data_IF_125805912073
#
_entry.id   IF_125805912073
#
_cell.length_a   1.000
_cell.length_b   1.000
_cell.length_c   1.000
_cell.angle_alpha   90.00
_cell.angle_beta   90.00
_cell.angle_gamma   90.00
#
_symmetry.space_group_name_H-M   'P 1'
#
loop_
_entity.id
_entity.type
_entity.pdbx_description
1 polymer ?
#
# COMPACT_ATOMS: atom_id res chain seq x y z
N UNK A 1 51.58 -56.12 14.12
CA UNK A 1 51.50 -54.78 13.36
C UNK A 1 49.64 -54.74 12.79
N UNK A 2 49.05 -53.89 12.51
CA UNK A 2 48.47 -53.20 11.27
C UNK A 2 47.53 -54.30 10.66
N UNK A 3 46.03 -54.39 10.70
CA UNK A 3 45.22 -53.36 9.97
C UNK A 3 45.31 -54.40 8.40
N UNK A 4 44.74 -54.29 7.33
CA UNK A 4 43.40 -54.02 7.37
C UNK A 4 42.30 -54.90 6.43
N UNK A 5 41.13 -54.99 5.48
CA UNK A 5 39.76 -54.86 6.17
C UNK A 5 38.35 -54.93 5.35
N UNK A 6 37.43 -55.62 5.62
CA UNK A 6 36.48 -55.76 5.08
C UNK A 6 36.49 -56.71 3.66
N UNK A 7 35.76 -57.96 3.01
CA UNK A 7 34.16 -57.89 3.30
C UNK A 7 33.64 -59.41 2.89
N UNK A 8 32.64 -60.13 2.81
CA UNK A 8 31.21 -59.61 2.90
C UNK A 8 30.37 -60.48 4.21
N UNK A 9 29.19 -60.32 4.52
CA UNK A 9 28.26 -61.13 5.09
C UNK A 9 26.84 -60.60 4.15
N UNK A 10 26.28 -62.09 3.92
CA UNK A 10 24.71 -62.12 3.24
C UNK A 10 23.62 -62.64 3.81
N UNK A 11 22.98 -61.46 4.14
CA UNK A 11 21.67 -62.07 4.68
C UNK A 11 20.45 -61.15 4.38
N UNK A 12 19.75 -62.20 3.76
CA UNK A 12 18.48 -61.68 3.36
C UNK A 12 17.56 -62.35 4.47
N UNK A 13 16.89 -61.54 5.36
CA UNK A 13 15.73 -61.95 5.96
C UNK A 13 14.22 -60.70 5.53
N UNK A 14 13.33 -60.60 5.60
CA UNK A 14 11.74 -59.78 5.23
C UNK A 14 12.09 -58.86 6.58
N UNK A 15 11.97 -57.32 5.99
CA UNK A 15 11.27 -56.43 6.94
C UNK A 15 10.03 -56.94 6.58
N UNK A 16 9.37 -56.96 7.72
CA UNK A 16 7.97 -57.09 8.02
C UNK A 16 7.40 -55.67 7.70
N UNK A 17 6.53 -55.74 6.73
CA UNK A 17 5.89 -54.40 6.28
C UNK A 17 4.31 -54.37 7.39
N UNK A 18 4.63 -53.45 8.48
CA UNK A 18 4.06 -53.05 9.50
C UNK A 18 3.07 -51.81 8.67
N UNK A 19 2.18 -52.21 8.10
CA UNK A 19 1.12 -50.81 7.64
C UNK A 19 0.89 -50.46 9.16
N UNK A 20 1.68 -49.28 9.35
CA UNK A 20 1.40 -48.39 10.41
C UNK A 20 -0.31 -47.81 10.07
N UNK A 21 -1.26 -48.33 10.58
CA UNK A 21 -2.31 -47.43 10.40
C UNK A 21 -2.16 -46.51 11.36
N UNK A 22 -2.43 -45.30 10.33
CA UNK A 22 -1.81 -44.13 10.85
C UNK A 22 -3.39 -43.87 11.74
N UNK A 23 -3.39 -43.73 13.42
CA UNK A 23 -3.88 -43.89 14.39
C UNK A 23 -4.96 -42.41 13.95
N UNK A 24 -6.60 -42.89 14.05
CA UNK A 24 -7.10 -41.08 13.18
C UNK A 24 -7.05 -40.45 14.40
N UNK A 25 -6.46 -39.49 14.55
CA UNK A 25 -6.03 -38.32 15.44
C UNK A 25 -7.18 -37.32 15.36
N UNK A 26 -7.57 -37.37 17.11
CA UNK A 26 -8.61 -36.89 17.00
C UNK A 26 -8.58 -35.34 17.20
N UNK A 27 -9.91 -35.16 16.96
CA UNK A 27 -9.58 -33.44 16.90
C UNK A 27 -9.50 -32.49 17.84
N UNK A 28 -8.45 -31.61 17.93
CA UNK A 28 -8.36 -30.67 19.05
C UNK A 28 -9.13 -30.66 20.29
N UNK A 29 -9.03 -30.10 21.11
CA UNK A 29 -9.54 -29.92 22.14
C UNK A 29 -9.25 -29.30 23.18
N UNK A 30 -10.16 -28.29 23.82
CA UNK A 30 -9.23 -27.16 24.44
C UNK A 30 -8.35 -27.78 25.68
N UNK A 31 -8.85 -29.39 25.53
CA UNK A 31 -8.17 -29.19 27.34
C UNK A 31 -6.80 -30.25 26.70
N UNK A 32 -6.74 -30.71 24.93
CA UNK A 32 -5.82 -31.31 24.71
C UNK A 32 -5.06 -31.00 23.44
N UNK A 33 -4.57 -29.80 23.29
CA UNK A 33 -4.21 -29.23 22.59
C UNK A 33 -2.52 -29.72 22.59
N UNK A 34 -1.70 -30.02 21.13
CA UNK A 34 -0.95 -30.32 21.20
C UNK A 34 -0.06 -29.39 20.63
N UNK A 35 1.17 -28.83 20.78
CA UNK A 35 2.02 -28.17 19.60
C UNK A 35 2.12 -28.52 18.22
N UNK A 36 1.83 -27.53 17.36
CA UNK A 36 1.75 -27.51 16.21
C UNK A 36 0.32 -28.19 15.49
N UNK A 37 -0.58 -28.24 16.30
CA UNK A 37 -1.84 -28.70 15.96
C UNK A 37 -2.74 -28.13 14.43
N UNK A 38 -2.56 -26.90 14.74
CA UNK A 38 -3.21 -26.13 13.67
C UNK A 38 -2.46 -26.20 12.19
N UNK A 39 -1.09 -26.85 12.37
CA UNK A 39 -0.66 -27.13 10.83
C UNK A 39 -0.72 -28.59 10.15
N UNK A 40 -0.75 -29.92 11.98
CA UNK A 40 -1.36 -31.10 11.04
C UNK A 40 -2.64 -30.63 10.57
N UNK A 41 -3.98 -30.03 10.86
CA UNK A 41 -4.77 -29.61 10.28
C UNK A 41 -4.72 -29.47 8.61
N UNK A 42 -3.82 -28.01 8.87
CA UNK A 42 -3.99 -27.42 7.45
C UNK A 42 -2.59 -27.53 6.22
N UNK A 43 -1.75 -28.65 6.00
CA UNK A 43 -0.26 -28.85 5.51
C UNK A 43 -1.22 -29.87 4.45
N UNK A 44 -2.50 -30.30 4.59
CA UNK A 44 -3.30 -31.35 3.89
C UNK A 44 -3.38 -30.64 2.51
N UNK A 45 -4.15 -31.41 1.45
CA UNK A 45 -4.46 -31.05 0.59
C UNK A 45 -5.61 -30.02 0.64
N UNK A 46 -5.78 -29.30 0.06
CA UNK A 46 -7.30 -28.75 0.11
C UNK A 46 -8.28 -28.99 0.88
N UNK A 47 -8.77 -29.61 -0.21
CA UNK A 47 -10.62 -30.87 -0.42
C UNK A 47 -10.61 -31.24 1.48
N UNK A 48 -9.26 -32.36 1.48
CA UNK A 48 -8.81 -32.83 2.71
C UNK A 48 -8.58 -31.82 4.32
N UNK A 49 -7.94 -31.03 3.91
CA UNK A 49 -8.22 -29.51 5.00
C UNK A 49 -9.37 -28.43 5.35
N UNK A 50 -10.13 -29.10 4.39
CA UNK A 50 -11.75 -28.13 4.60
C UNK A 50 -12.45 -29.19 4.91
N UNK A 51 -11.99 -30.28 4.82
CA UNK A 51 -12.83 -31.36 6.00
C UNK A 51 -11.95 -31.70 7.20
N UNK A 52 -11.51 -31.47 7.67
CA UNK A 52 -10.58 -32.02 8.98
C UNK A 52 -10.88 -30.35 9.60
N UNK A 53 -11.40 -29.61 9.33
CA UNK A 53 -11.57 -28.29 9.84
C UNK A 53 -12.88 -28.41 10.16
N UNK A 54 -14.00 -28.82 9.12
CA UNK A 54 -15.07 -29.06 9.33
C UNK A 54 -15.66 -29.87 10.48
N UNK A 55 -14.83 -31.47 10.74
CA UNK A 55 -14.84 -32.31 11.68
C UNK A 55 -14.41 -31.17 12.90
N UNK A 56 -13.71 -30.54 12.92
CA UNK A 56 -13.26 -29.56 13.99
C UNK A 56 -14.06 -29.00 14.60
N UNK A 57 -14.64 -28.15 13.58
CA UNK A 57 -15.97 -27.21 14.04
C UNK A 57 -17.31 -27.98 14.74
N UNK A 58 -17.32 -29.06 14.19
CA UNK A 58 -18.45 -30.09 14.89
C UNK A 58 -18.24 -30.82 16.35
N UNK A 59 -16.32 -30.98 16.52
CA UNK A 59 -16.01 -31.71 17.68
C UNK A 59 -16.33 -30.10 18.40
N UNK A 60 -15.61 -29.44 18.27
CA UNK A 60 -16.12 -28.11 19.15
C UNK A 60 -17.49 -27.42 19.41
N UNK A 61 -18.22 -27.58 18.96
CA UNK A 61 -19.58 -27.08 18.82
C UNK A 61 -19.99 -28.22 19.90
N UNK A 62 -20.06 -29.63 19.88
CA UNK A 62 -20.20 -30.61 21.13
C UNK A 62 -20.07 -30.24 22.81
N UNK A 63 -18.72 -28.85 22.68
CA UNK A 63 -18.76 -28.28 23.87
C UNK A 63 -19.62 -27.72 24.67
N UNK A 64 -20.82 -27.29 23.88
CA UNK A 64 -21.82 -26.47 24.69
C UNK A 64 -22.80 -28.01 25.75
N UNK A 65 -22.36 -29.06 25.51
CA UNK A 65 -23.07 -30.14 26.87
C UNK A 65 -22.37 -30.22 27.79
N UNK A 66 -21.36 -30.26 27.41
CA UNK A 66 -20.08 -30.25 28.18
C UNK A 66 -19.72 -29.03 29.85
N UNK A 67 -20.70 -27.98 29.00
CA UNK A 67 -20.03 -26.48 29.94
C UNK A 67 -20.93 -26.42 30.59
N UNK A 68 -20.89 -25.72 32.01
CA UNK A 68 -21.67 -25.01 33.10
C UNK A 68 -22.81 -24.22 32.60
N UNK A 69 -23.90 -24.16 32.64
CA UNK A 69 -24.50 -23.11 32.07
C UNK A 69 -24.21 -21.72 31.85
N UNK A 70 -23.62 -21.08 33.50
CA UNK A 70 -22.99 -19.75 33.63
C UNK A 70 -21.73 -19.48 32.83
N UNK A 71 -21.08 -20.27 32.17
CA UNK A 71 -20.11 -20.30 30.99
C UNK A 71 -20.56 -20.33 29.78
N UNK A 72 -21.75 -21.09 29.44
CA UNK A 72 -22.13 -20.86 27.72
C UNK A 72 -21.75 -20.32 26.74
N UNK A 73 -21.90 -18.51 27.22
CA UNK A 73 -21.58 -17.37 26.42
C UNK A 73 -20.11 -17.21 26.03
N UNK A 74 -19.54 -17.10 27.49
CA UNK A 74 -17.77 -16.92 26.94
C UNK A 74 -17.18 -18.26 25.76
N UNK A 75 -18.12 -19.62 26.30
CA UNK A 75 -17.53 -20.67 25.16
C UNK A 75 -18.19 -20.30 24.01
N UNK A 76 -19.40 -19.65 23.66
CA UNK A 76 -20.01 -19.73 22.31
C UNK A 76 -19.33 -18.24 21.24
N UNK A 77 -19.13 -16.90 22.29
CA UNK A 77 -17.91 -16.28 21.75
C UNK A 77 -16.59 -16.67 21.42
N UNK A 78 -16.32 -17.57 21.74
CA UNK A 78 -14.66 -18.06 21.51
C UNK A 78 -15.46 -19.09 20.33
N UNK A 79 -16.34 -20.01 20.34
CA UNK A 79 -16.47 -20.67 19.27
C UNK A 79 -16.67 -19.95 18.11
N UNK A 80 -17.48 -19.06 17.52
CA UNK A 80 -17.34 -17.89 16.32
C UNK A 80 -16.69 -17.35 16.31
N UNK A 81 -15.88 -17.47 17.28
CA UNK A 81 -14.62 -16.43 16.29
C UNK A 81 -13.59 -17.42 16.07
N UNK A 82 -13.47 -18.47 16.78
CA UNK A 82 -12.86 -19.58 15.66
C UNK A 82 -13.19 -19.95 14.49
N UNK A 83 -14.74 -20.27 14.15
CA UNK A 83 -15.40 -20.97 13.07
C UNK A 83 -15.16 -19.59 12.13
N UNK A 84 -14.99 -18.31 12.81
CA UNK A 84 -14.54 -17.34 11.49
C UNK A 84 -13.63 -17.18 11.10
N UNK A 85 -12.74 -17.05 11.98
CA UNK A 85 -11.00 -17.42 11.67
C UNK A 85 -10.94 -18.24 11.04
N UNK A 86 -11.37 -19.44 10.66
CA UNK A 86 -11.07 -20.30 10.07
C UNK A 86 -11.37 -20.62 9.18
N UNK A 87 -13.04 -20.22 8.63
CA UNK A 87 -13.95 -19.52 7.26
C UNK A 87 -12.96 -18.85 6.79
N UNK A 88 -12.53 -17.73 6.98
CA UNK A 88 -11.94 -16.40 6.49
C UNK A 88 -10.09 -17.01 6.15
N UNK A 89 -9.56 -18.21 7.10
CA UNK A 89 -8.27 -18.65 6.58
C UNK A 89 -8.79 -19.38 5.18
N UNK A 90 -9.63 -19.79 5.12
CA UNK A 90 -10.04 -20.61 4.03
C UNK A 90 -9.98 -20.05 2.49
N UNK A 91 -11.03 -19.54 2.92
CA UNK A 91 -11.15 -18.48 1.94
C UNK A 91 -9.83 -17.47 1.08
N UNK A 92 -9.14 -17.25 2.31
CA UNK A 92 -7.64 -16.64 1.82
C UNK A 92 -6.47 -17.53 0.68
N UNK A 93 -7.15 -19.04 1.70
CA UNK A 93 -6.52 -20.26 0.69
C UNK A 93 -6.52 -20.13 -0.76
N UNK A 94 -8.17 -19.91 -1.00
CA UNK A 94 -8.79 -20.30 -1.96
C UNK A 94 -8.54 -18.98 -2.57
N UNK A 95 -7.61 -17.71 -2.53
CA UNK A 95 -7.47 -16.41 -3.58
C UNK A 95 -5.60 -17.17 -4.06
N UNK A 96 -6.02 -17.95 -5.27
CA UNK A 96 -4.79 -17.91 -6.41
C UNK A 96 -4.25 -16.39 -6.29
N UNK A 97 -2.99 -16.79 -6.77
CA UNK A 97 -1.73 -15.30 -6.48
C UNK A 97 -2.23 -14.68 -7.72
N UNK A 98 -2.06 -13.50 -6.97
CA UNK A 98 -1.98 -11.98 -7.60
C UNK A 98 -1.52 -12.50 -9.33
N UNK A 99 -2.64 -12.22 -10.52
CA UNK A 99 -2.02 -12.49 -11.69
C UNK A 99 -1.55 -11.68 -12.29
N UNK A 100 -0.37 -11.90 -12.52
CA UNK A 100 0.52 -10.99 -13.31
C UNK A 100 0.11 -11.24 -14.62
N UNK A 101 -0.11 -10.02 -15.00
CA UNK A 101 -0.57 -9.29 -16.76
C UNK A 101 0.36 -10.03 -17.72
N UNK A 102 0.06 -9.62 -19.12
CA UNK A 102 1.27 -9.70 -20.02
C UNK A 102 2.29 -8.20 -19.77
N UNK A 103 3.59 -8.58 -20.02
CA UNK A 103 4.11 -7.06 -20.06
C UNK A 103 3.76 -6.42 -21.60
N UNK A 104 3.06 -5.15 -22.00
CA UNK A 104 2.68 -4.15 -22.41
C UNK A 104 4.15 -4.17 -23.57
N UNK A 105 3.34 -4.20 -24.81
CA UNK A 105 4.44 -4.26 -25.84
C UNK A 105 4.94 -2.82 -26.46
N UNK A 106 6.01 -2.88 -26.69
CA UNK A 106 6.86 -1.55 -26.74
C UNK A 106 6.42 -1.25 -28.41
N UNK A 107 6.56 0.22 -28.46
CA UNK A 107 6.23 1.08 -29.83
C UNK A 107 7.82 1.26 -30.89
N UNK A 108 7.93 0.81 -31.51
CA UNK A 108 9.11 1.38 -32.49
C UNK A 108 9.73 2.71 -32.48
N UNK A 109 8.56 3.50 -32.40
CA UNK A 109 8.47 4.63 -32.20
C UNK A 109 7.32 5.18 -31.24
N UNK A 110 7.46 6.56 -30.09
CA UNK A 110 6.95 7.53 -29.11
C UNK A 110 6.63 8.71 -29.13
N UNK A 111 5.70 9.30 -29.40
CA UNK A 111 5.65 10.81 -28.93
C UNK A 111 5.92 11.05 -28.34
N UNK A 112 6.20 13.01 -27.94
CA UNK A 112 6.17 13.41 -26.39
C UNK A 112 4.93 12.62 -25.75
N UNK A 113 3.79 12.94 -26.00
CA UNK A 113 2.39 12.83 -25.01
C UNK A 113 2.61 10.86 -25.04
N UNK A 114 3.20 10.06 -25.81
CA UNK A 114 3.70 8.98 -25.16
C UNK A 114 4.71 8.48 -23.83
N UNK A 115 5.52 9.47 -23.84
CA UNK A 115 6.68 9.96 -23.11
C UNK A 115 6.10 10.12 -22.07
N UNK A 116 5.53 11.29 -21.65
CA UNK A 116 4.23 11.84 -20.58
C UNK A 116 3.64 10.77 -20.34
N UNK A 117 2.83 9.91 -20.97
CA UNK A 117 2.03 9.40 -20.26
C UNK A 117 2.85 7.88 -19.78
N UNK A 118 4.15 7.57 -20.29
CA UNK A 118 4.82 6.31 -19.46
C UNK A 118 5.21 6.98 -18.59
N UNK A 119 5.44 7.99 -18.39
CA UNK A 119 6.43 9.00 -16.93
C UNK A 119 5.01 8.58 -15.98
N UNK A 120 3.83 9.41 -16.59
CA UNK A 120 2.90 9.23 -15.85
C UNK A 120 2.07 8.23 -15.22
N UNK A 121 2.39 6.87 -16.13
CA UNK A 121 2.00 5.47 -15.91
C UNK A 121 3.09 5.14 -14.40
N UNK A 122 4.57 5.27 -14.63
CA UNK A 122 5.42 4.75 -13.50
C UNK A 122 5.39 5.62 -12.55
N UNK A 123 4.77 6.44 -12.43
CA UNK A 123 4.69 7.47 -11.07
C UNK A 123 3.47 6.87 -10.38
N UNK A 124 1.92 6.43 -11.15
CA UNK A 124 0.81 5.86 -10.46
C UNK A 124 1.18 4.69 -9.93
N UNK A 125 2.15 3.20 -10.62
CA UNK A 125 2.97 2.52 -9.82
C UNK A 125 3.50 2.47 -9.44
N UNK A 126 4.27 3.85 -9.16
CA UNK A 126 5.68 4.06 -8.09
C UNK A 126 4.53 4.04 -6.60
N UNK A 127 3.28 4.67 -6.61
CA UNK A 127 2.46 5.18 -5.72
C UNK A 127 1.49 4.00 -5.21
N UNK A 128 1.32 2.96 -6.02
CA UNK A 128 0.44 2.12 -5.98
C UNK A 128 1.41 1.03 -5.05
N UNK A 129 2.92 0.95 -5.56
CA UNK A 129 3.87 0.37 -5.38
C UNK A 129 3.77 0.21 -3.98
N UNK A 130 4.07 1.71 -3.42
CA UNK A 130 4.12 2.75 -1.48
C UNK A 130 3.21 1.94 -0.69
N UNK A 131 1.71 1.96 -1.31
CA UNK A 131 0.79 1.67 -0.82
C UNK A 131 0.45 -0.04 -0.08
N UNK A 132 0.87 -1.06 -1.24
CA UNK A 132 1.44 -2.74 -1.03
C UNK A 132 2.07 -2.36 -0.10
N UNK A 133 3.57 -1.77 -0.34
CA UNK A 133 4.56 -1.68 0.82
C UNK A 133 4.58 -1.98 2.16
N UNK A 134 3.19 -0.63 2.17
CA UNK A 134 2.89 -0.20 3.61
C UNK A 134 2.13 -1.23 4.02
N UNK A 135 1.06 -1.37 3.53
CA UNK A 135 0.12 -2.53 3.89
C UNK A 135 0.66 -4.20 4.30
N UNK A 136 1.67 -4.42 3.24
CA UNK A 136 2.74 -5.63 4.22
C UNK A 136 3.72 -5.48 5.28
N UNK A 137 3.85 -4.16 5.26
CA UNK A 137 4.29 -3.57 6.58
C UNK A 137 3.55 -3.56 7.95
N UNK A 138 2.74 -2.89 7.89
CA UNK A 138 1.57 -2.97 8.89
C UNK A 138 1.20 -4.59 9.13
N UNK A 139 0.70 -5.58 7.91
CA UNK A 139 0.32 -6.96 8.54
C UNK A 139 1.58 -7.93 8.80
N UNK A 140 2.46 -7.48 9.12
CA UNK A 140 4.06 -8.12 9.30
C UNK A 140 3.91 -7.52 11.20
N UNK A 141 3.61 -6.31 10.87
CA UNK A 141 3.70 -5.65 12.37
C UNK A 141 2.76 -6.26 13.32
N UNK A 142 1.28 -6.70 12.51
CA UNK A 142 0.21 -7.24 13.49
C UNK A 142 0.62 -8.82 13.61
N UNK A 143 1.02 -9.51 12.39
CA UNK A 143 2.02 -10.54 12.90
C UNK A 143 2.23 -11.34 14.19
N UNK A 144 3.80 -9.73 13.93
CA UNK A 144 4.79 -10.24 15.32
C UNK A 144 3.85 -10.15 16.62
N UNK A 145 2.87 -9.54 16.66
CA UNK A 145 2.08 -8.88 17.86
C UNK A 145 1.07 -10.48 18.31
N UNK A 146 0.54 -10.70 16.73
CA UNK A 146 -0.17 -12.22 16.82
C UNK A 146 0.52 -13.62 17.32
N UNK A 147 2.01 -13.47 16.92
CA UNK A 147 2.94 -14.35 17.29
C UNK A 147 3.31 -14.35 19.12
N UNK A 148 3.44 -13.09 19.37
CA UNK A 148 3.82 -12.73 20.89
C UNK A 148 2.70 -13.17 22.03
N UNK A 149 1.36 -12.69 21.53
CA UNK A 149 0.21 -13.35 21.99
C UNK A 149 -0.59 -14.96 22.03
N UNK A 150 -0.24 -15.37 20.94
CA UNK A 150 -0.16 -17.06 21.21
C UNK A 150 0.84 -17.87 22.13
N UNK A 151 2.36 -17.07 21.92
CA UNK A 151 2.88 -17.46 23.29
C UNK A 151 2.56 -17.29 24.80
N UNK A 152 1.98 -15.35 24.49
CA UNK A 152 1.24 -15.93 26.10
C UNK A 152 0.63 -16.68 26.38
N UNK A 153 -0.33 -16.81 25.83
CA UNK A 153 -1.77 -17.74 25.81
C UNK A 153 -1.14 -19.10 25.73
N UNK A 154 -0.22 -19.35 25.35
CA UNK A 154 0.96 -20.92 25.91
C UNK A 154 1.18 -21.27 26.77
N UNK A 155 1.71 -20.26 27.72
CA UNK A 155 1.96 -20.35 28.85
C UNK A 155 0.76 -20.42 29.95
N UNK A 156 -0.30 -19.59 29.98
CA UNK A 156 -1.29 -19.61 30.49
C UNK A 156 -1.64 -20.87 30.57
N UNK A 157 -1.82 -21.03 29.44
CA UNK A 157 -2.47 -22.77 28.92
C UNK A 157 -1.80 -24.16 29.86
N UNK A 158 -0.32 -23.67 29.67
CA UNK A 158 0.24 -24.71 30.30
C UNK A 158 0.39 -25.05 31.71
N UNK A 159 0.15 -23.69 32.31
CA UNK A 159 0.14 -23.24 33.65
C UNK A 159 -1.42 -23.81 34.61
N UNK A 160 -2.15 -24.28 33.34
CA UNK A 160 -3.72 -24.85 34.12
C UNK A 160 -3.30 -26.19 33.32
N UNK A 161 -3.84 -27.13 34.53
CA UNK A 161 -3.85 -28.63 34.56
C UNK A 161 -5.11 -28.79 34.66
N UNK A 162 -5.86 -30.19 33.92
CA UNK A 162 -6.78 -31.09 33.78
C UNK A 162 -7.75 -30.37 33.53
N UNK A 163 -8.83 -31.08 33.26
CA UNK A 163 -10.23 -30.88 32.74
C UNK A 163 -11.08 -29.86 33.73
N UNK A 164 -10.59 -28.16 33.33
CA UNK A 164 -11.47 -27.65 34.88
C UNK A 164 -11.78 -26.39 33.74
N UNK A 165 -12.82 -25.58 33.84
CA UNK A 165 -13.56 -24.12 33.10
C UNK A 165 -12.15 -23.35 32.84
N UNK A 166 -11.54 -23.27 33.46
CA UNK A 166 -10.05 -22.15 33.13
C UNK A 166 -9.51 -23.40 32.44
N UNK A 167 -8.99 -24.32 32.30
CA UNK A 167 -8.40 -25.09 31.37
C UNK A 167 -9.21 -24.45 29.92
N UNK A 168 -11.01 -24.69 29.81
CA UNK A 168 -11.45 -24.76 28.92
C UNK A 168 -11.27 -23.47 28.03
N UNK A 169 -11.33 -22.27 28.98
CA UNK A 169 -11.14 -20.56 28.78
C UNK A 169 -9.64 -20.85 28.17
N UNK A 170 -8.61 -21.08 28.87
CA UNK A 170 -7.33 -21.04 28.46
C UNK A 170 -6.91 -21.66 27.05
N UNK A 171 -7.34 -22.99 26.59
CA UNK A 171 -7.36 -23.71 25.42
C UNK A 171 -8.27 -23.03 24.28
N UNK A 172 -9.30 -22.43 24.58
CA UNK A 172 -10.12 -21.49 23.70
C UNK A 172 -9.52 -20.39 23.49
N UNK A 173 -8.86 -19.52 24.30
CA UNK A 173 -8.42 -18.56 24.09
C UNK A 173 -6.78 -18.82 23.32
N UNK A 174 -6.11 -19.96 23.46
CA UNK A 174 -5.10 -20.48 22.38
C UNK A 174 -5.59 -20.42 21.04
N UNK A 175 -6.89 -21.21 20.44
CA UNK A 175 -7.52 -21.81 19.52
C UNK A 175 -7.77 -20.26 18.63
N UNK A 176 -8.21 -19.28 19.89
CA UNK A 176 -9.08 -18.18 18.64
C UNK A 176 -8.01 -17.54 18.39
N UNK A 177 -6.83 -17.34 18.96
CA UNK A 177 -5.38 -16.95 19.04
C UNK A 177 -4.68 -17.01 17.63
N UNK A 178 -4.22 -18.76 17.83
CA UNK A 178 -3.86 -19.23 16.72
C UNK A 178 -4.33 -19.76 15.42
N UNK A 179 -5.52 -19.61 15.00
CA UNK A 179 -6.85 -19.11 14.18
C UNK A 179 -6.47 -17.74 13.96
N UNK A 180 -6.78 -16.79 14.04
CA UNK A 180 -6.40 -15.36 13.92
C UNK A 180 -5.21 -15.23 13.42
N UNK A 181 -4.16 -15.47 14.12
CA UNK A 181 -2.53 -15.72 13.43
C UNK A 181 -2.82 -16.01 12.27
N UNK A 182 -3.45 -17.29 11.97
CA UNK A 182 -3.12 -18.06 10.27
C UNK A 182 -4.06 -16.85 9.48
N UNK A 183 -5.28 -16.47 9.79
CA UNK A 183 -5.51 -15.80 9.18
C UNK A 183 -4.50 -14.12 8.64
N UNK A 184 -3.68 -14.09 9.62
CA UNK A 184 -2.75 -13.25 9.43
C UNK A 184 -1.86 -13.37 8.45
N UNK A 185 -1.12 -14.54 8.39
CA UNK A 185 -0.15 -14.99 7.72
C UNK A 185 -0.66 -15.22 6.25
N UNK A 186 -2.15 -15.75 6.01
CA UNK A 186 -2.47 -15.25 5.13
C UNK A 186 -2.73 -14.58 4.15
N UNK A 187 -3.08 -13.53 4.71
CA UNK A 187 -3.20 -12.10 4.43
C UNK A 187 -2.19 -11.52 4.09
N UNK A 188 -0.69 -11.79 4.47
CA UNK A 188 0.30 -11.22 4.57
C UNK A 188 0.86 -12.15 2.97
N UNK A 189 0.82 -13.29 2.78
CA UNK A 189 0.95 -13.66 1.53
C UNK A 189 0.49 -13.16 0.49
N UNK A 190 -1.30 -12.98 0.68
CA UNK A 190 -1.41 -12.09 -0.61
C UNK A 190 -1.66 -11.21 -0.57
N UNK A 191 -0.94 -10.26 0.22
CA UNK A 191 -0.35 -8.90 0.42
C UNK A 191 0.74 -8.71 -0.39
N UNK A 192 2.01 -9.88 -0.18
CA UNK A 192 3.17 -9.96 -0.71
C UNK A 192 2.93 -10.69 -2.02
N UNK A 193 2.20 -11.13 -2.33
CA UNK A 193 1.94 -11.40 -3.69
C UNK A 193 1.24 -10.82 -4.76
N UNK A 194 0.85 -9.68 -4.20
CA UNK A 194 -0.13 -8.59 -5.25
C UNK A 194 1.57 -7.32 -5.05
N UNK A 195 2.11 -7.18 -4.27
CA UNK A 195 3.63 -6.20 -4.24
C UNK A 195 3.99 -6.82 -5.33
N UNK A 196 4.70 -8.02 -5.21
CA UNK A 196 5.77 -8.19 -6.01
C UNK A 196 4.66 -8.23 -7.92
N UNK A 197 3.52 -8.47 -7.61
CA UNK A 197 3.13 -8.15 -9.52
C UNK A 197 2.83 -6.52 -10.01
N UNK A 198 2.82 -5.95 -8.61
CA UNK A 198 2.84 -4.42 -8.84
C UNK A 198 5.02 -3.96 -9.27
N UNK A 199 5.67 -4.28 -8.26
CA UNK A 199 7.04 -4.30 -8.22
C UNK A 199 7.04 -4.82 -9.53
N UNK A 200 6.77 -5.78 -10.68
CA UNK A 200 6.65 -6.01 -11.73
C UNK A 200 6.55 -5.05 -12.92
N UNK A 201 5.25 -5.16 -12.35
CA UNK A 201 4.09 -3.45 -13.34
C UNK A 201 4.95 -2.67 -13.49
N UNK A 202 5.92 -2.03 -12.18
CA UNK A 202 6.59 -0.49 -11.87
C UNK A 202 7.85 -0.99 -12.79
N UNK A 203 8.42 -2.02 -12.63
CA UNK A 203 9.41 -2.50 -13.87
C UNK A 203 9.16 -2.36 -15.72
N UNK A 204 8.14 -2.77 -15.46
CA UNK A 204 7.84 -2.59 -17.45
C UNK A 204 7.40 -1.31 -17.25
N UNK A 205 6.60 -0.24 -16.28
CA UNK A 205 6.44 0.69 -16.55
C UNK A 205 7.96 2.07 -16.84
N UNK A 206 8.95 1.25 -15.87
CA UNK A 206 10.25 1.80 -16.42
C UNK A 206 10.99 1.36 -17.19
N UNK A 207 11.05 0.22 -18.36
CA UNK A 207 11.43 -0.15 -19.17
C UNK A 207 10.72 0.63 -20.49
N UNK A 208 9.43 0.76 -20.67
CA UNK A 208 8.62 1.74 -21.74
C UNK A 208 8.99 3.03 -21.85
N UNK A 209 9.18 3.38 -19.99
CA UNK A 209 9.65 5.05 -20.05
C UNK A 209 11.10 5.02 -20.48
N UNK A 210 11.85 3.84 -20.45
CA UNK A 210 13.61 4.30 -21.11
C UNK A 210 13.32 4.23 -22.64
N UNK A 211 12.22 2.79 -23.51
CA UNK A 211 12.05 3.09 -24.86
C UNK A 211 11.68 4.41 -25.48
N UNK A 212 10.55 4.79 -25.14
CA UNK A 212 10.17 5.95 -25.00
C UNK A 212 11.06 7.43 -24.95
N UNK A 213 11.91 7.36 -24.33
CA UNK A 213 13.08 8.40 -24.20
C UNK A 213 13.95 7.78 -25.39
N UNK A 214 14.57 6.63 -25.37
CA UNK A 214 14.91 6.25 -26.42
C UNK A 214 14.92 6.31 -28.12
N UNK A 215 13.39 6.10 -27.96
CA UNK A 215 13.03 6.34 -29.57
C UNK A 215 12.02 6.90 -30.02
N UNK A 216 12.43 8.24 -28.54
CA UNK A 216 11.43 9.56 -29.22
C UNK A 216 11.15 10.33 -30.43
N UNK A 217 10.16 10.82 -30.88
CA UNK A 217 9.94 11.10 -32.44
C UNK A 217 9.40 12.44 -31.56
N UNK A 218 9.65 13.42 -32.16
CA UNK A 218 9.96 15.12 -32.56
C UNK A 218 9.26 15.94 -33.95
N UNK A 219 8.92 15.04 -34.77
CA UNK A 219 8.58 15.20 -36.10
C UNK A 219 6.97 15.79 -36.10
N UNK A 220 6.11 15.68 -34.89
CA UNK A 220 4.93 15.85 -35.26
C UNK A 220 4.27 16.93 -33.89
N UNK A 221 5.56 17.32 -33.88
CA UNK A 221 5.39 18.94 -32.68
C UNK A 221 5.12 20.61 -33.19
N UNK A 222 3.98 21.05 -33.06
CA UNK A 222 3.56 22.32 -33.29
C UNK A 222 4.39 23.30 -32.56
N UNK A 223 5.52 24.25 -32.72
CA UNK A 223 6.15 24.84 -32.22
C UNK A 223 5.17 26.54 -31.86
N UNK A 224 4.69 26.90 -33.15
CA UNK A 224 3.82 27.58 -32.68
C UNK A 224 2.12 27.47 -31.56
N UNK A 225 2.06 26.09 -31.72
CA UNK A 225 0.89 25.41 -30.99
C UNK A 225 1.54 25.86 -29.12
N UNK A 226 2.87 25.24 -28.87
CA UNK A 226 3.66 25.58 -27.90
C UNK A 226 4.17 27.04 -27.69
N UNK A 227 4.22 27.76 -28.51
CA UNK A 227 4.46 28.97 -27.97
C UNK A 227 3.27 29.65 -27.12
N UNK A 228 2.07 29.48 -27.84
CA UNK A 228 0.86 30.23 -26.89
C UNK A 228 0.60 29.40 -26.61
N UNK A 229 0.76 28.32 -25.89
CA UNK A 229 0.40 27.36 -24.50
C UNK A 229 1.04 27.66 -23.65
N UNK A 230 2.55 28.21 -23.78
CA UNK A 230 3.45 28.88 -22.49
C UNK A 230 3.31 30.61 -22.38
N UNK A 231 2.82 31.28 -23.44
CA UNK A 231 2.14 32.34 -23.00
C UNK A 231 0.62 32.62 -22.56
N UNK A 232 0.36 31.69 -23.07
CA UNK A 232 -1.72 31.28 -21.66
C UNK A 232 -1.44 30.82 -20.60
N UNK A 233 -0.30 29.99 -20.53
CA UNK A 233 0.37 29.65 -18.59
C UNK A 233 0.54 30.75 -18.10
N UNK A 234 1.56 31.68 -18.65
CA UNK A 234 2.47 32.81 -18.00
C UNK A 234 1.17 34.18 -17.38
N UNK A 235 0.44 33.65 -18.75
CA UNK A 235 -1.17 34.69 -18.39
C UNK A 235 -1.77 34.25 -17.26
N UNK A 236 -1.96 32.81 -16.72
CA UNK A 236 -2.63 32.55 -16.12
C UNK A 236 -1.75 32.38 -14.39
N UNK A 237 -0.09 32.32 -14.84
CA UNK A 237 0.76 32.35 -13.83
C UNK A 237 0.25 33.75 -13.10
N UNK A 238 0.44 35.08 -13.56
CA UNK A 238 0.33 35.87 -12.96
C UNK A 238 -0.80 36.72 -12.64
N UNK A 239 -1.92 36.73 -13.09
CA UNK A 239 -3.52 36.52 -12.75
C UNK A 239 -3.23 35.28 -11.42
N UNK A 240 -2.59 34.25 -10.93
CA UNK A 240 -2.95 33.42 -9.97
C UNK A 240 -2.04 34.34 -9.12
N UNK A 241 -0.88 34.98 -9.18
CA UNK A 241 0.31 35.79 -8.25
C UNK A 241 -0.55 36.89 -7.90
N UNK A 242 -1.38 37.75 -8.69
CA UNK A 242 -2.40 38.78 -8.14
C UNK A 242 -3.31 38.36 -7.02
N UNK A 243 -4.32 37.47 -7.78
CA UNK A 243 -5.11 36.54 -6.30
C UNK A 243 -4.19 35.67 -5.01
N UNK A 244 -2.91 35.39 -4.85
CA UNK A 244 -2.36 35.01 -4.18
C UNK A 244 -2.13 35.88 -2.97
N UNK A 245 -1.69 37.66 -3.95
CA UNK A 245 -1.17 38.32 -2.99
C UNK A 245 -2.80 39.15 -2.32
N UNK A 246 -3.75 38.99 -3.07
CA UNK A 246 -4.88 39.08 -1.96
C UNK A 246 -5.38 38.17 -0.66
N UNK A 247 -4.93 36.81 -0.84
CA UNK A 247 -5.35 35.82 -0.01
C UNK A 247 -4.26 36.46 1.02
N UNK A 248 -3.07 36.51 0.91
CA UNK A 248 -2.23 37.02 1.74
C UNK A 248 -2.36 38.11 2.50
N UNK A 249 -3.47 38.94 2.22
CA UNK A 249 -3.58 40.15 2.94
C UNK A 249 -4.84 39.70 3.97
N UNK A 250 -6.09 38.89 2.72
CA UNK A 250 -6.74 38.28 3.86
C UNK A 250 -6.71 37.42 4.87
N UNK A 251 -5.61 36.88 5.11
CA UNK A 251 -4.85 36.19 6.16
C UNK A 251 -4.64 36.45 7.17
N UNK A 252 -5.19 37.51 7.59
CA UNK A 252 -5.02 38.44 8.69
C UNK A 252 -5.51 37.89 9.62
N UNK A 253 -5.16 37.85 10.96
CA UNK A 253 -5.99 37.19 11.75
C UNK A 253 -7.59 37.76 12.45
N UNK A 254 -8.57 37.85 12.06
CA UNK A 254 -9.34 37.76 12.65
C UNK A 254 -9.88 36.95 13.46
N UNK A 255 -10.73 37.51 14.62
CA UNK A 255 -10.68 37.27 15.39
C UNK A 255 -11.51 35.90 15.95
N UNK A 256 -10.83 34.78 16.60
CA UNK A 256 -10.74 33.89 17.90
C UNK A 256 -12.79 33.23 17.94
N UNK A 257 -13.28 33.24 16.65
CA UNK A 257 -15.09 32.29 16.71
C UNK A 257 -14.50 31.06 16.49
N UNK A 258 -14.85 30.07 17.00
CA UNK A 258 -15.13 28.62 17.11
C UNK A 258 -15.45 27.86 15.85
N UNK A 259 -14.99 28.61 14.84
CA UNK A 259 -15.34 28.27 13.06
C UNK A 259 -14.34 27.34 12.40
N UNK A 260 -14.38 26.72 11.76
CA UNK A 260 -13.60 25.89 11.01
C UNK A 260 -13.09 26.82 9.85
N UNK A 261 -11.68 26.97 10.02
CA UNK A 261 -10.94 28.00 8.95
C UNK A 261 -10.64 27.29 8.02
N UNK A 262 -11.47 27.92 7.24
CA UNK A 262 -10.84 27.77 5.23
C UNK A 262 -10.22 28.32 4.69
N UNK A 263 -9.61 29.29 5.18
CA UNK A 263 -8.62 30.15 4.57
C UNK A 263 -7.86 29.55 4.08
N UNK A 264 -6.78 28.87 5.38
CA UNK A 264 -6.27 27.89 5.15
C UNK A 264 -5.95 26.78 3.86
N UNK A 265 -6.78 26.44 3.73
CA UNK A 265 -7.71 25.24 2.40
C UNK A 265 -7.40 25.88 1.35
N UNK A 266 -8.27 26.89 1.52
CA UNK A 266 -8.45 28.00 0.12
C UNK A 266 -6.90 28.67 -0.23
N UNK A 267 -5.70 28.93 0.60
CA UNK A 267 -4.88 29.85 0.25
C UNK A 267 -3.74 28.65 -0.15
N UNK A 268 -3.77 27.20 0.38
CA UNK A 268 -2.81 26.10 -0.39
C UNK A 268 -3.68 26.01 -1.53
N UNK A 269 -4.75 25.33 -1.90
CA UNK A 269 -5.36 25.48 -3.19
C UNK A 269 -4.99 26.39 -4.18
N UNK A 270 -4.67 27.74 -3.79
CA UNK A 270 -4.23 28.86 -4.61
C UNK A 270 -3.02 28.36 -5.20
N UNK A 271 -2.05 28.14 -4.02
CA UNK A 271 -0.68 28.10 -4.52
C UNK A 271 -0.39 26.41 -5.24
N UNK A 272 -1.17 25.50 -4.99
CA UNK A 272 -1.20 24.43 -6.34
C UNK A 272 -1.57 25.37 -7.11
N UNK A 273 -2.40 26.13 -7.55
CA UNK A 273 -3.26 26.46 -8.94
C UNK A 273 -1.81 27.19 -9.71
N UNK A 274 -1.15 27.81 -8.98
CA UNK A 274 0.12 28.85 -9.55
C UNK A 274 1.51 28.17 -9.66
N UNK A 275 1.39 26.42 -8.64
CA UNK A 275 2.45 25.38 -8.81
C UNK A 275 2.22 25.17 -10.34
N UNK A 276 0.99 24.52 -10.59
CA UNK A 276 0.30 23.87 -11.44
C UNK A 276 0.78 24.94 -13.04
N UNK A 277 0.51 25.97 -13.00
CA UNK A 277 1.01 27.09 -14.33
C UNK A 277 2.40 26.83 -14.36
N UNK A 278 3.33 27.15 -13.19
CA UNK A 278 4.96 27.10 -13.59
C UNK A 278 4.93 25.93 -13.87
N UNK A 279 4.46 24.80 -13.89
CA UNK A 279 5.15 23.29 -14.22
C UNK A 279 5.00 23.74 -15.66
N UNK A 280 3.36 23.90 -16.25
CA UNK A 280 3.27 24.09 -17.37
C UNK A 280 3.65 25.01 -18.44
N UNK A 281 4.40 26.12 -18.00
CA UNK A 281 5.23 27.08 -18.69
C UNK A 281 6.74 26.50 -18.69
N UNK A 282 7.15 25.66 -17.56
CA UNK A 282 8.26 24.56 -17.89
C UNK A 282 8.36 23.54 -18.68
N UNK A 283 7.49 22.76 -18.63
CA UNK A 283 7.27 21.78 -19.55
C UNK A 283 6.75 22.24 -21.08
N UNK A 284 6.10 23.35 -21.18
CA UNK A 284 6.15 23.79 -23.06
C UNK A 284 7.71 24.50 -23.19
N UNK A 285 8.12 24.87 -21.96
CA UNK A 285 9.59 25.36 -22.25
C UNK A 285 10.48 23.77 -22.70
N UNK A 286 10.36 23.20 -22.24
CA UNK A 286 11.27 22.23 -22.62
C UNK A 286 10.85 21.15 -23.97
N UNK A 287 9.14 21.04 -24.32
CA UNK A 287 9.05 20.53 -25.41
C UNK A 287 9.73 21.51 -26.23
N UNK A 288 9.88 22.55 -26.38
CA UNK A 288 10.36 23.80 -27.44
C UNK A 288 11.75 23.33 -27.45
N UNK A 289 12.70 23.13 -26.15
CA UNK A 289 14.42 23.20 -26.67
C UNK A 289 14.57 21.85 -26.57
N UNK A 290 13.42 20.68 -27.12
CA UNK A 290 13.42 18.85 -27.59
C UNK A 290 13.47 19.43 -28.69
N UNK A 291 12.50 20.45 -29.27
CA UNK A 291 12.07 20.46 -31.29
C UNK A 291 13.72 20.96 -31.69
N UNK A 292 14.01 22.66 -30.58
CA UNK A 292 15.12 23.10 -31.08
C UNK A 292 16.28 22.44 -31.21
N UNK A 293 16.64 21.48 -30.45
CA UNK A 293 17.98 20.31 -30.55
C UNK A 293 17.65 19.46 -31.75
N UNK A 294 16.14 19.03 -32.10
CA UNK A 294 16.15 17.81 -32.82
C UNK A 294 15.99 18.34 -34.82
N UNK A 295 15.92 19.83 -34.52
CA UNK A 295 16.33 20.55 -35.95
C UNK A 295 17.30 20.49 -36.18
N UNK A 296 18.30 20.36 -35.28
CA UNK A 296 19.60 20.59 -35.92
C UNK A 296 19.83 22.04 -35.75
N UNK A 297 19.28 23.12 -35.02
CA UNK A 297 19.41 24.75 -35.16
C UNK A 297 20.50 25.10 -34.33
N UNK A 298 21.30 24.18 -33.80
CA UNK A 298 22.34 24.75 -33.43
C UNK A 298 23.07 25.70 -33.70
N UNK A 299 23.32 26.01 -35.27
CA UNK A 299 23.73 27.22 -35.27
C UNK A 299 22.84 28.54 -34.93
N UNK A 300 22.24 28.63 -34.29
CA UNK A 300 21.14 29.95 -33.87
C UNK A 300 21.42 29.44 -32.32
N UNK A 301 21.68 28.66 -31.78
CA UNK A 301 21.04 28.69 -30.05
C UNK A 301 22.52 28.18 -29.50
N UNK A 302 22.50 28.41 -28.38
CA UNK A 302 23.78 28.32 -27.44
C UNK A 302 23.27 27.06 -26.34
N UNK A 303 24.13 25.76 -26.96
CA UNK A 303 23.17 25.04 -26.05
C UNK A 303 23.90 24.73 -24.36
N UNK A 304 24.71 25.97 -24.18
CA UNK A 304 25.11 25.81 -23.11
C UNK A 304 23.91 26.41 -22.10
N UNK A 305 23.25 28.16 -23.18
CA UNK A 305 22.24 28.52 -22.52
C UNK A 305 21.13 27.13 -21.98
N UNK A 306 20.97 26.52 -23.10
CA UNK A 306 19.79 25.23 -23.11
C UNK A 306 20.17 24.38 -21.67
N UNK A 307 21.06 24.18 -21.48
CA UNK A 307 21.76 23.05 -20.43
C UNK A 307 21.39 23.88 -18.78
N UNK A 308 21.82 25.32 -18.69
CA UNK A 308 21.83 26.13 -17.82
C UNK A 308 20.73 26.34 -18.01
N UNK A 309 19.18 25.75 -18.68
CA UNK A 309 18.29 27.04 -18.24
C UNK A 309 17.28 25.15 -18.06
N UNK A 310 17.74 24.10 -18.09
CA UNK A 310 17.17 23.02 -18.24
C UNK A 310 17.55 22.40 -16.37
N UNK A 311 18.52 23.04 -16.13
CA UNK A 311 19.00 22.79 -14.67
C UNK A 311 18.26 23.95 -13.81
N UNK A 312 18.20 24.94 -14.40
CA UNK A 312 17.36 25.29 -13.54
C UNK A 312 15.57 25.27 -12.90
N UNK A 313 14.83 25.40 -14.59
CA UNK A 313 14.22 23.83 -14.56
C UNK A 313 13.58 23.06 -13.38
N UNK A 314 14.79 21.49 -13.55
CA UNK A 314 14.99 20.81 -12.40
C UNK A 314 15.05 20.99 -10.93
N UNK A 315 15.88 22.26 -10.90
CA UNK A 315 16.32 22.54 -9.46
C UNK A 315 14.85 23.55 -8.85
N UNK A 316 13.84 23.91 -9.75
CA UNK A 316 13.01 24.93 -9.50
C UNK A 316 11.23 23.66 -8.88
N UNK A 317 11.73 22.36 -10.16
CA UNK A 317 10.82 21.28 -9.85
C UNK A 317 10.83 20.92 -8.58
N UNK A 318 12.16 20.28 -8.28
CA UNK A 318 13.03 20.06 -6.66
C UNK A 318 12.51 20.82 -5.54
N UNK A 319 12.28 22.25 -5.61
CA UNK A 319 11.88 23.43 -5.13
C UNK A 319 10.35 22.93 -4.37
N UNK A 320 9.27 23.03 -5.57
CA UNK A 320 8.34 22.89 -5.35
C UNK A 320 8.04 21.05 -4.98
N UNK A 321 8.73 20.16 -5.09
CA UNK A 321 8.62 18.85 -4.33
C UNK A 321 8.92 18.98 -2.37
N UNK A 322 9.44 20.13 -2.43
CA UNK A 322 9.51 20.25 -1.04
C UNK A 322 8.05 20.98 -0.37
N UNK A 323 7.96 21.91 -1.51
CA UNK A 323 6.53 22.75 -0.93
C UNK A 323 5.02 21.98 -0.74
N UNK A 324 5.45 21.06 -2.14
CA UNK A 324 4.15 19.43 -2.23
C UNK A 324 4.55 18.77 -0.62
N UNK A 325 5.65 18.47 0.06
CA UNK A 325 5.51 17.57 1.05
C UNK A 325 5.18 18.25 2.35
N UNK A 326 5.18 19.90 2.75
CA UNK A 326 4.82 20.60 3.74
C UNK A 326 3.19 20.68 3.20
N UNK A 327 2.93 21.20 2.25
CA UNK A 327 1.74 21.65 1.85
C UNK A 327 0.82 20.03 2.18
N UNK A 328 0.74 18.74 1.95
CA UNK A 328 0.46 17.14 1.90
C UNK A 328 0.64 17.02 3.41
N UNK A 329 1.57 17.70 4.45
CA UNK A 329 1.59 17.86 5.76
C UNK A 329 1.07 18.93 6.30
N UNK A 330 0.41 19.79 5.93
CA UNK A 330 -0.93 20.69 6.73
C UNK A 330 -1.78 20.71 6.43
N UNK A 331 -2.52 20.35 5.35
CA UNK A 331 -3.74 19.18 5.52
C UNK A 331 -3.99 18.30 6.20
N UNK A 332 -3.55 17.30 5.82
CA UNK A 332 -3.72 15.97 6.90
C UNK A 332 -3.43 16.64 8.89
N UNK A 333 -2.56 17.33 9.21
CA UNK A 333 -2.70 18.15 10.31
C UNK A 333 -3.78 18.81 11.03
N UNK A 334 -4.40 19.49 9.65
CA UNK A 334 -6.33 20.30 9.87
C UNK A 334 -7.36 19.23 9.87
N UNK A 335 -7.00 18.09 8.55
CA UNK A 335 -8.15 17.05 8.52
C UNK A 335 -8.38 16.08 10.22
N UNK A 336 -6.88 15.52 10.57
CA UNK A 336 -6.72 15.26 12.17
C UNK A 336 -7.69 16.28 13.21
N UNK A 337 -6.96 17.32 13.36
CA UNK A 337 -7.85 17.86 14.09
C UNK A 337 -9.40 18.40 14.13
N UNK A 338 -9.90 18.35 13.21
CA UNK A 338 -11.62 18.32 12.61
C UNK A 338 -12.04 17.12 12.80
N UNK A 339 -11.48 15.69 12.42
CA UNK A 339 -11.74 14.68 12.98
C UNK A 339 -12.14 14.24 14.37
N UNK A 340 -11.17 15.00 15.10
CA UNK A 340 -10.95 15.15 16.57
C UNK A 340 -12.05 15.85 17.18
N UNK A 341 -12.35 17.58 16.50
CA UNK A 341 -13.56 18.02 17.02
C UNK A 341 -14.63 17.18 16.66
N UNK A 342 -15.21 16.88 15.31
CA UNK A 342 -16.15 16.00 14.97
C UNK A 342 -16.35 14.71 16.15
N UNK A 343 -15.63 14.67 16.65
CA UNK A 343 -15.46 13.02 17.82
C UNK A 343 -15.56 13.53 19.03
N UNK A 344 -15.72 15.00 19.09
CA UNK A 344 -15.38 15.33 20.68
C UNK A 344 -14.21 14.78 21.22
N UNK A 345 -13.09 14.44 20.65
CA UNK A 345 -12.00 13.83 21.18
C UNK A 345 -11.05 14.83 21.93
N UNK A 346 -10.93 15.20 22.43
CA UNK A 346 -9.96 15.98 22.83
C UNK A 346 -10.11 17.37 23.67
N UNK A 347 -12.06 17.96 24.46
CA UNK A 347 -12.24 19.09 24.98
C UNK A 347 -11.87 20.66 24.36
N UNK A 348 -11.45 20.67 23.20
CA UNK A 348 -11.98 21.82 22.50
C UNK A 348 -13.35 20.95 22.04
N UNK A 349 -14.11 22.32 21.49
CA UNK A 349 -15.37 22.51 21.58
C UNK A 349 -15.93 21.68 19.94
N UNK A 350 -16.89 21.37 20.09
CA UNK A 350 -17.46 20.20 19.33
C UNK A 350 -17.78 21.06 17.84
N UNK A 351 -17.32 21.29 16.55
CA UNK A 351 -18.44 22.03 15.64
C UNK A 351 -19.39 21.13 14.62
N UNK A 352 -20.03 22.04 14.20
CA UNK A 352 -21.19 21.72 13.23
C UNK A 352 -21.31 20.21 12.45
N UNK A 353 -21.49 19.40 12.07
CA UNK A 353 -21.40 18.47 11.15
C UNK A 353 -21.34 18.87 10.22
N UNK A 354 -21.97 19.74 9.87
CA UNK A 354 -22.21 19.82 8.23
C UNK A 354 -20.61 20.98 7.90
N UNK A 355 -19.91 22.00 8.67
CA UNK A 355 -19.06 22.47 9.07
C UNK A 355 -17.65 21.79 8.80
N UNK A 356 -17.56 20.78 9.31
CA UNK A 356 -16.73 19.46 9.46
C UNK A 356 -16.51 18.87 8.46
N UNK A 357 -17.75 18.05 7.86
CA UNK A 357 -17.94 17.33 6.25
C UNK A 357 -17.66 18.40 5.16
N UNK A 358 -17.74 19.81 5.18
CA UNK A 358 -17.17 20.67 4.38
C UNK A 358 -15.92 20.79 4.02
N UNK A 359 -15.37 21.02 5.24
CA UNK A 359 -13.96 20.82 5.57
C UNK A 359 -13.07 19.68 4.92
N UNK A 360 -13.49 18.37 5.35
CA UNK A 360 -13.26 17.24 5.31
C UNK A 360 -13.62 17.06 3.56
N UNK A 361 -14.16 17.23 3.21
CA UNK A 361 -14.36 17.16 1.49
C UNK A 361 -13.35 18.28 0.71
N UNK A 362 -13.26 19.80 1.33
CA UNK A 362 -12.57 20.32 0.56
C UNK A 362 -10.55 20.21 0.82
N UNK A 363 -10.48 19.16 1.75
CA UNK A 363 -9.45 19.17 2.54
C UNK A 363 -9.08 17.33 0.80
N UNK A 364 -10.04 17.15 1.29
CA UNK A 364 -9.47 15.86 -0.14
C UNK A 364 -9.39 16.46 -1.61
N UNK A 365 -10.26 17.50 -2.03
CA UNK A 365 -10.10 18.07 -3.14
C UNK A 365 -8.73 18.51 -3.55
N UNK A 366 -8.46 18.95 -2.00
CA UNK A 366 -6.87 19.78 -1.85
C UNK A 366 -6.18 18.74 -2.10
N UNK A 367 -6.03 17.90 -1.64
CA UNK A 367 -4.59 16.51 -1.71
C UNK A 367 -5.05 16.06 -3.17
N UNK A 368 -6.55 15.90 -3.74
CA UNK A 368 -6.12 15.11 -4.93
C UNK A 368 -5.28 16.11 -6.13
N UNK A 369 -5.55 17.61 -5.44
CA UNK A 369 -5.19 18.58 -6.43
C UNK A 369 -3.77 18.65 -6.29
N UNK A 370 -2.97 18.11 -5.21
CA UNK A 370 -1.37 17.95 -5.08
C UNK A 370 -0.80 16.31 -5.72
N UNK A 371 -2.06 15.52 -5.75
CA UNK A 371 -1.27 14.40 -6.19
C UNK A 371 -1.36 14.69 -8.06
N UNK A 372 -2.33 15.29 -8.54
CA UNK A 372 -2.00 15.58 -9.83
C UNK A 372 -1.23 16.40 -10.00
N UNK A 373 -0.66 17.46 -8.98
CA UNK A 373 0.67 18.77 -9.30
C UNK A 373 2.14 17.55 -8.94
N UNK A 374 1.82 16.22 -8.41
CA UNK A 374 2.88 15.40 -8.26
C UNK A 374 3.52 14.80 -9.23
N UNK A 375 2.27 14.52 -10.15
CA UNK A 375 2.44 13.74 -11.31
C UNK A 375 2.75 14.29 -12.26
N UNK A 376 2.36 15.88 -12.72
CA UNK A 376 2.76 16.83 -13.46
C UNK A 376 3.94 17.33 -13.60
N UNK A 377 4.65 17.54 -11.99
CA UNK A 377 5.72 17.75 -11.79
C UNK A 377 6.94 16.67 -12.33
N UNK A 378 6.45 15.73 -12.13
CA UNK A 378 7.49 14.11 -12.24
C UNK A 378 7.39 14.25 -13.61
N UNK A 379 6.18 14.09 -14.31
CA UNK A 379 6.29 14.36 -16.11
C UNK A 379 7.25 15.21 -16.36
N UNK A 380 7.17 16.47 -16.10
CA UNK A 380 7.98 17.67 -16.44
C UNK A 380 9.59 17.33 -15.83
N UNK A 381 10.03 16.57 -15.06
CA UNK A 381 11.15 16.80 -14.61
C UNK A 381 11.54 15.28 -15.50
N UNK A 382 11.36 15.06 -16.15
CA UNK A 382 11.47 13.41 -16.96
C UNK A 382 11.78 14.35 -18.42
N UNK A 383 11.10 15.35 -18.68
CA UNK A 383 10.87 15.78 -19.66
C UNK A 383 12.11 16.95 -20.00
N UNK A 384 12.30 17.38 -19.01
CA UNK A 384 13.69 18.41 -18.46
C UNK A 384 14.87 17.99 -18.95
N UNK A 385 14.71 16.82 -18.39
CA UNK A 385 16.04 15.90 -18.17
C UNK A 385 16.69 15.03 -19.05
N UNK A 386 15.44 15.65 -20.54
CA UNK A 386 15.94 14.88 -21.90
C UNK A 386 16.54 16.29 -22.80
N UNK A 387 15.99 17.54 -22.92
CA UNK A 387 16.58 18.88 -22.59
C UNK A 387 17.61 19.03 -21.72
N UNK A 388 18.58 18.36 -21.35
CA UNK A 388 19.90 18.70 -20.80
C UNK A 388 21.30 17.95 -21.37
#
# INVERSE_FOLDING_TARGET
MAHLRTLIFLFVCCPLLVFSQEAKKEPPTPWSLSPGWWQELTESQPDEADKKVKELIQSLQSLDSQVAADSKELVRVALDAISKNINQYLQLRKLNGWVIEAAPAEKQSYTIDDLLNAAKQLKLDQATLQEASDDVKRLESVLVQAIQRVDELNVEYAATAGKSLQRTVAGLNVMVAVTGRAVVEQRLRVAREKQGGIEQRVSWSKAILASAKDRLDLSSIDSAALERDVASATGRETTLQAELLQIEADLLPTDAGGHVDTQLLRAVNKLISFAQAQIQIIMGRAKMALVTLAKGEESRVDGTALIENARSWIKDLDKLEKQEIEWKKLIRREQDAIERRLLGAGGEGTIPQDEGAEFLRRAIDTLSSLEHLEVERFQTSILAQQAS
#
